data_IF_466712027579
#
_entry.id   IF_466712027579
#
_cell.length_a   1.000
_cell.length_b   1.000
_cell.length_c   1.000
_cell.angle_alpha   90.00
_cell.angle_beta   90.00
_cell.angle_gamma   90.00
#
_symmetry.space_group_name_H-M   'P 1'
#
loop_
_entity.id
_entity.type
_entity.pdbx_description
1 polymer ?
#
# COMPACT_ATOMS: atom_id res chain seq x y z
N UNK A 1 5.55 -10.71 -14.62
CA UNK A 1 4.87 -9.63 -13.90
C UNK A 1 5.49 -8.67 -13.03
N UNK A 2 4.76 -7.59 -13.17
CA UNK A 2 5.62 -6.32 -12.69
C UNK A 2 4.69 -6.54 -11.23
N UNK A 3 5.78 -6.67 -10.09
CA UNK A 3 5.72 -6.91 -8.54
C UNK A 3 5.78 -5.16 -8.00
N UNK A 4 6.27 -4.32 -9.21
CA UNK A 4 6.19 -2.89 -8.65
C UNK A 4 4.74 -2.25 -9.53
N UNK A 5 3.88 -1.62 -8.70
CA UNK A 5 3.26 -0.44 -9.15
C UNK A 5 3.41 0.77 -8.53
N UNK A 6 3.39 1.91 -9.68
CA UNK A 6 3.24 3.74 -8.99
C UNK A 6 1.81 3.72 -9.35
N UNK A 7 1.05 4.69 -8.18
CA UNK A 7 0.34 5.33 -8.82
C UNK A 7 -0.12 6.74 -7.68
N UNK A 8 -1.18 7.89 -7.76
CA UNK A 8 -1.29 8.59 -7.33
C UNK A 8 -2.94 8.65 -6.80
N UNK A 9 -2.86 9.15 -5.59
CA UNK A 9 -3.74 9.60 -4.82
C UNK A 9 -4.19 11.14 -4.49
N UNK A 10 -5.22 11.29 -4.66
CA UNK A 10 -5.18 13.00 -3.92
C UNK A 10 -5.77 13.05 -2.47
N UNK A 11 -5.50 13.20 -1.72
CA UNK A 11 -6.15 13.62 0.11
C UNK A 11 -6.11 14.97 -0.06
N UNK A 12 -7.16 15.21 0.80
CA UNK A 12 -7.35 16.84 1.43
C UNK A 12 -6.56 17.73 0.20
N UNK A 13 -6.71 17.41 -0.89
CA UNK A 13 -5.62 18.65 -2.23
C UNK A 13 -4.24 18.43 -2.41
N UNK A 14 -4.45 17.69 -1.77
CA UNK A 14 -2.41 17.23 -1.78
C UNK A 14 -2.66 15.73 -2.51
N UNK A 15 -1.60 15.80 -3.57
CA UNK A 15 -1.40 14.23 -4.27
C UNK A 15 -0.38 13.68 -3.88
N UNK A 16 -0.68 12.60 -3.03
CA UNK A 16 0.53 11.43 -2.79
C UNK A 16 0.67 10.32 -3.92
N UNK A 17 1.73 10.09 -4.03
CA UNK A 17 2.30 9.43 -5.52
C UNK A 17 2.79 7.75 -4.41
N UNK A 18 2.45 6.99 -4.47
CA UNK A 18 2.67 5.57 -4.03
C UNK A 18 3.32 4.52 -4.80
N UNK A 19 4.55 4.21 -4.37
CA UNK A 19 5.24 3.59 -4.86
C UNK A 19 5.45 2.18 -4.52
N UNK A 20 4.85 0.98 -4.47
CA UNK A 20 4.15 0.02 -4.22
C UNK A 20 4.85 -1.40 -4.96
N UNK A 21 6.17 -2.04 -4.08
CA UNK A 21 6.36 -3.53 -4.47
C UNK A 21 5.67 -4.73 -3.76
N UNK A 22 5.64 -5.84 -4.21
CA UNK A 22 4.66 -6.58 -3.64
C UNK A 22 5.86 -7.78 -3.81
N UNK A 23 6.49 -8.73 -2.31
CA UNK A 23 6.73 -9.51 -1.99
C UNK A 23 6.11 -11.17 -2.46
N UNK A 24 6.60 -11.57 -2.79
CA UNK A 24 5.99 -13.10 -3.35
C UNK A 24 6.12 -13.81 -2.57
N UNK A 25 7.26 -13.72 -1.93
CA UNK A 25 7.80 -14.64 -0.60
C UNK A 25 6.70 -14.61 1.11
N UNK A 26 6.80 -13.39 0.67
CA UNK A 26 5.76 -12.86 2.26
C UNK A 26 4.02 -12.54 2.03
N UNK A 27 3.99 -12.55 0.49
CA UNK A 27 2.57 -11.92 0.22
C UNK A 27 2.77 -10.36 0.63
N UNK A 28 3.30 -9.77 1.10
CA UNK A 28 3.20 -8.22 1.62
C UNK A 28 3.75 -7.69 0.73
N UNK A 29 3.35 -6.18 0.73
CA UNK A 29 3.17 -4.96 -0.03
C UNK A 29 4.39 -3.77 0.83
N UNK A 30 5.33 -3.77 0.20
CA UNK A 30 6.75 -2.89 0.46
C UNK A 30 5.84 -1.47 0.10
N UNK A 31 5.54 -0.45 0.99
CA UNK A 31 4.83 0.73 0.56
C UNK A 31 5.89 1.87 0.75
N UNK A 32 6.03 2.85 -0.25
CA UNK A 32 6.53 3.99 0.08
C UNK A 32 5.50 5.61 -0.53
N UNK A 33 5.98 6.54 0.32
CA UNK A 33 4.89 7.86 0.03
C UNK A 33 5.56 8.69 -0.14
N UNK A 34 5.18 9.81 -0.90
CA UNK A 34 5.90 10.81 -1.57
C UNK A 34 5.68 11.69 -0.42
N UNK A 35 6.57 12.35 0.07
CA UNK A 35 6.60 12.97 1.50
C UNK A 35 6.98 12.18 2.65
N UNK A 36 7.23 10.48 2.65
CA UNK A 36 7.30 10.06 3.83
C UNK A 36 9.24 9.40 3.15
N UNK A 37 9.95 9.42 4.18
CA UNK A 37 11.65 8.91 3.73
C UNK A 37 11.97 7.49 4.04
N UNK A 38 10.88 7.01 5.03
CA UNK A 38 10.80 5.25 5.33
C UNK A 38 9.92 4.62 4.55
N UNK A 39 9.81 3.45 3.86
CA UNK A 39 8.95 2.02 3.83
C UNK A 39 8.23 1.81 4.88
N UNK A 40 7.06 1.04 4.75
CA UNK A 40 6.55 0.27 5.88
C UNK A 40 5.91 -0.33 4.47
N UNK A 41 5.14 -1.93 5.46
CA UNK A 41 4.61 -2.59 5.29
C UNK A 41 3.43 -2.84 5.18
N UNK A 42 2.43 -3.17 3.94
CA UNK A 42 1.08 -3.25 4.13
C UNK A 42 0.80 -4.95 4.42
N UNK A 43 -0.04 -5.66 4.86
CA UNK A 43 -0.29 -6.92 4.46
C UNK A 43 -1.91 -7.21 4.62
N UNK A 44 -2.22 -8.36 4.61
CA UNK A 44 -3.75 -8.89 5.28
C UNK A 44 -3.67 -9.99 6.04
N UNK A 45 -4.28 -9.33 7.21
CA UNK A 45 -4.15 -10.15 7.92
C UNK A 45 -5.18 -11.55 7.88
N UNK A 46 -4.76 -12.56 7.55
CA UNK A 46 -6.10 -13.96 7.40
C UNK A 46 -6.85 -13.97 9.06
N UNK A 47 -6.36 -13.80 9.85
CA UNK A 47 -7.24 -14.19 11.16
C UNK A 47 -8.14 -13.36 11.77
N UNK A 48 -8.09 -11.99 11.28
CA UNK A 48 -8.88 -10.80 11.51
C UNK A 48 -9.65 -10.04 10.32
N UNK A 49 -9.22 -10.56 8.78
CA UNK A 49 -9.44 -10.55 7.75
C UNK A 49 -9.46 -8.87 7.30
N UNK A 50 -8.86 -7.82 7.87
CA UNK A 50 -8.51 -6.95 7.52
C UNK A 50 -6.68 -6.25 7.24
N UNK A 51 -6.54 -5.47 6.83
CA UNK A 51 -5.21 -4.76 6.14
C UNK A 51 -4.45 -4.09 7.54
N UNK A 52 -3.04 -4.24 7.76
CA UNK A 52 -2.42 -3.83 8.74
C UNK A 52 -1.61 -3.02 7.73
N UNK A 53 -0.65 -2.22 8.71
CA UNK A 53 0.56 -1.58 8.28
C UNK A 53 2.00 -1.96 9.44
N UNK A 54 3.09 -2.05 9.00
CA UNK A 54 3.57 -2.71 10.05
C UNK A 54 5.42 -2.12 9.48
N UNK A 55 6.47 -2.41 10.42
CA UNK A 55 7.56 -1.90 9.78
C UNK A 55 7.91 -0.66 9.59
N UNK A 56 7.52 0.66 9.97
CA UNK A 56 7.76 2.19 9.36
C UNK A 56 6.09 2.71 9.74
N UNK A 57 6.72 4.22 9.01
CA UNK A 57 5.82 5.39 9.65
C UNK A 57 4.30 4.81 9.29
N UNK A 58 3.29 5.17 10.24
CA UNK A 58 1.93 5.41 9.70
C UNK A 58 1.63 6.30 8.24
N UNK A 59 0.66 5.17 7.51
CA UNK A 59 0.05 5.83 6.42
C UNK A 59 -0.66 7.27 6.36
N UNK A 60 -0.19 7.74 5.32
CA UNK A 60 -0.77 9.15 5.25
C UNK A 60 -2.15 9.45 4.95
N UNK A 61 -3.14 7.93 4.24
CA UNK A 61 -4.32 7.91 4.21
C UNK A 61 -4.26 6.41 5.47
N UNK A 62 -6.35 6.64 5.28
CA UNK A 62 -6.31 4.86 6.14
C UNK A 62 -5.96 3.56 5.21
N UNK A 63 -5.96 2.97 6.29
CA UNK A 63 -4.69 1.06 6.24
C UNK A 63 -5.76 0.53 4.64
N UNK A 64 -7.16 0.72 5.28
CA UNK A 64 -8.22 0.12 4.29
C UNK A 64 -8.45 1.01 2.80
N UNK A 65 -8.60 1.86 2.79
CA UNK A 65 -8.11 3.00 1.79
C UNK A 65 -6.87 2.76 0.74
N UNK A 66 -5.61 2.50 1.38
CA UNK A 66 -4.50 2.47 0.85
C UNK A 66 -4.67 0.52 0.40
N UNK A 67 -4.81 0.18 1.33
CA UNK A 67 -5.91 -1.58 0.43
C UNK A 67 -6.26 -1.73 -0.52
N UNK A 68 -7.28 -0.76 -0.79
CA UNK A 68 -8.26 -0.80 -2.18
C UNK A 68 -7.29 -0.58 -3.34
N UNK A 69 -6.76 0.64 -2.99
CA UNK A 69 -6.11 1.26 -3.81
C UNK A 69 -4.72 0.64 -4.32
N UNK A 70 -3.98 -0.29 -3.67
CA UNK A 70 -2.95 -0.82 -3.79
C UNK A 70 -3.74 -2.15 -4.62
N UNK A 71 -4.58 -2.82 -4.41
CA UNK A 71 -5.74 -3.66 -5.23
C UNK A 71 -5.86 -3.15 -6.41
N UNK A 72 -6.61 -2.37 -6.55
CA UNK A 72 -6.95 -1.62 -7.85
C UNK A 72 -5.76 -1.50 -8.71
N UNK A 73 -4.31 -1.46 -8.12
CA UNK A 73 -3.65 -0.58 -9.04
C UNK A 73 -2.90 -2.31 -9.58
N UNK A 74 -3.11 -3.09 -8.86
CA UNK A 74 -2.39 -4.49 -9.34
C UNK A 74 -3.39 -5.38 -9.94
N UNK A 75 -4.53 -4.93 -10.24
CA UNK A 75 -5.61 -5.11 -11.39
C UNK A 75 -6.42 -6.63 -10.39
N UNK A 76 -6.22 -6.97 -8.93
CA UNK A 76 -7.03 -7.69 -8.81
C UNK A 76 -8.15 -7.26 -8.23
N UNK A 77 -8.85 -6.77 -9.45
CA UNK A 77 -10.55 -6.92 -8.89
C UNK A 77 -11.35 -9.00 -8.89
N UNK A 78 -11.95 -8.99 -7.99
CA UNK A 78 -13.10 -10.25 -7.11
C UNK A 78 -13.41 -10.94 -8.90
#
# INVERSE_FOLDING_TARGET
MDFNRKFQHNVDGRTITFDVTYDPKTHFFTVLESGQQERYHLKFDMNTRIWRTEDGPKPQIAVEELATLVQKSFGHFM
#
